data_IF_546706034498
#
_entry.id   IF_546706034498
#
_cell.length_a   1.000
_cell.length_b   1.000
_cell.length_c   1.000
_cell.angle_alpha   90.00
_cell.angle_beta   90.00
_cell.angle_gamma   90.00
#
_symmetry.space_group_name_H-M   'P 1'
#
loop_
_entity.id
_entity.type
_entity.pdbx_description
1 polymer ?
#
# COMPACT_ATOMS: atom_id res chain seq x y z
N UNK A 1 0.66 -22.99 15.14
CA UNK A 1 -0.08 -23.26 14.03
C UNK A 1 -1.28 -22.11 14.59
N UNK A 2 -1.96 -23.28 15.67
CA UNK A 2 -2.95 -22.39 16.58
C UNK A 2 -3.18 -20.60 17.42
N UNK A 3 -1.68 -20.81 18.01
CA UNK A 3 -1.62 -19.22 18.46
C UNK A 3 -1.43 -18.45 17.65
N UNK A 4 -0.64 -18.40 15.98
CA UNK A 4 -0.81 -17.42 14.63
C UNK A 4 -2.15 -17.46 14.31
N UNK A 5 -3.29 -18.77 14.53
CA UNK A 5 -4.75 -18.09 14.20
C UNK A 5 -5.34 -17.76 15.14
N UNK A 6 -5.24 -17.74 16.27
CA UNK A 6 -5.74 -16.78 17.36
C UNK A 6 -5.49 -15.46 17.56
N UNK A 7 -3.94 -14.83 17.22
CA UNK A 7 -4.16 -14.00 17.29
C UNK A 7 -4.60 -13.17 15.74
N UNK A 8 -4.40 -13.39 14.66
CA UNK A 8 -5.39 -13.24 13.75
C UNK A 8 -6.64 -12.75 13.60
N UNK A 9 -7.74 -14.03 14.72
CA UNK A 9 -8.90 -13.67 15.29
C UNK A 9 -8.72 -12.67 16.15
N UNK A 10 -7.72 -12.29 16.78
CA UNK A 10 -8.45 -10.92 17.66
C UNK A 10 -7.87 -9.56 16.94
N UNK A 11 -6.81 -9.89 15.94
CA UNK A 11 -7.01 -8.20 15.31
C UNK A 11 -7.93 -8.17 14.50
N UNK A 12 -8.80 -9.43 13.54
CA UNK A 12 -9.88 -9.32 13.01
C UNK A 12 -11.18 -8.49 13.65
N UNK A 13 -11.28 -9.17 15.29
CA UNK A 13 -12.09 -8.22 15.98
C UNK A 13 -11.72 -7.20 16.17
N UNK A 14 -11.01 -6.71 16.59
CA UNK A 14 -10.61 -5.54 16.67
C UNK A 14 -11.05 -3.88 15.42
N UNK A 15 -10.46 -4.30 14.38
CA UNK A 15 -10.76 -4.38 12.89
C UNK A 15 -12.15 -4.00 12.61
N UNK A 16 -12.78 -5.14 13.18
CA UNK A 16 -14.45 -5.32 13.30
C UNK A 16 -15.00 -4.14 13.76
N UNK A 17 -14.58 -3.97 15.46
CA UNK A 17 -15.19 -3.05 16.21
C UNK A 17 -14.62 -1.34 15.60
N UNK A 18 -14.05 -1.10 15.59
CA UNK A 18 -13.30 0.02 14.88
C UNK A 18 -14.04 0.71 13.89
N UNK A 19 -14.43 -0.42 12.60
CA UNK A 19 -14.89 -0.71 12.03
C UNK A 19 -16.28 0.31 11.84
N UNK A 20 -17.61 -0.29 13.12
CA UNK A 20 -18.50 -0.20 13.54
C UNK A 20 -18.57 1.89 13.47
N UNK A 21 -17.18 2.04 14.18
CA UNK A 21 -16.77 3.41 14.01
C UNK A 21 -16.48 4.03 13.11
N UNK A 22 -16.66 3.61 11.98
CA UNK A 22 -16.27 3.69 10.29
C UNK A 22 -15.02 4.17 10.17
N UNK A 23 -13.63 4.34 10.76
CA UNK A 23 -12.58 3.88 10.77
C UNK A 23 -11.82 2.79 9.64
N UNK A 24 -11.25 3.48 8.81
CA UNK A 24 -10.57 3.04 7.59
C UNK A 24 -9.07 2.59 7.85
N UNK A 25 -9.25 0.94 7.58
CA UNK A 25 -7.64 0.24 7.91
C UNK A 25 -6.82 -0.01 6.49
N UNK A 26 -5.55 0.43 6.83
CA UNK A 26 -4.46 -0.43 5.84
C UNK A 26 -3.67 -1.17 6.31
N UNK A 27 -3.05 -1.85 5.42
CA UNK A 27 -1.79 -3.12 5.58
C UNK A 27 -1.05 -2.34 5.66
N UNK A 28 0.24 -2.21 6.25
CA UNK A 28 1.33 -1.47 6.14
C UNK A 28 3.03 -1.96 5.68
N UNK A 29 3.68 -1.86 5.24
CA UNK A 29 5.49 -2.60 5.03
C UNK A 29 4.74 -3.62 3.81
N UNK A 30 4.23 -3.79 3.45
CA UNK A 30 3.73 -4.97 2.36
C UNK A 30 4.89 -5.31 1.23
N UNK A 31 5.34 -5.92 1.20
CA UNK A 31 6.72 -6.65 0.29
C UNK A 31 8.33 -6.60 0.93
N UNK A 32 8.01 -6.16 2.02
CA UNK A 32 9.25 -6.21 3.21
C UNK A 32 9.41 -8.12 3.44
N UNK A 33 10.51 -8.57 4.06
CA UNK A 33 10.11 -10.01 3.78
C UNK A 33 9.50 -10.92 3.37
N UNK A 34 8.34 -12.25 4.02
CA UNK A 34 7.89 -13.01 4.22
C UNK A 34 6.19 -12.15 3.59
N UNK A 35 6.24 -10.87 3.21
CA UNK A 35 5.00 -10.19 3.29
C UNK A 35 3.62 -10.96 3.19
N UNK A 36 3.05 -11.66 3.75
CA UNK A 36 1.99 -12.98 3.21
C UNK A 36 0.84 -12.51 3.06
N UNK A 37 0.54 -12.95 1.43
CA UNK A 37 -0.82 -12.66 0.62
C UNK A 37 -1.86 -13.20 2.30
N UNK A 38 -1.21 -14.15 2.68
CA UNK A 38 -2.45 -14.67 3.66
C UNK A 38 -3.34 -13.35 4.15
N UNK A 39 -2.54 -12.80 4.45
CA UNK A 39 -3.54 -11.30 5.89
C UNK A 39 -4.50 -10.84 5.12
N UNK A 40 -4.63 -10.60 3.49
CA UNK A 40 -5.83 -10.42 2.42
C UNK A 40 -6.66 -11.07 2.35
N UNK A 41 -6.50 -12.63 3.10
CA UNK A 41 -7.47 -13.47 3.60
C UNK A 41 -8.28 -13.18 4.30
N UNK A 42 -8.05 -12.25 5.28
CA UNK A 42 -8.07 -12.25 6.36
C UNK A 42 -8.89 -10.69 7.15
N UNK A 43 -8.06 -10.19 6.87
CA UNK A 43 -8.04 -8.64 6.90
C UNK A 43 -9.30 -7.67 5.78
N UNK A 44 -10.02 -7.09 6.35
CA UNK A 44 -11.05 -6.26 5.94
C UNK A 44 -10.24 -4.87 6.03
N UNK A 45 -9.76 -4.66 4.88
CA UNK A 45 -8.42 -3.47 4.77
C UNK A 45 -8.99 -2.38 3.63
N UNK A 46 -8.84 -1.26 3.46
CA UNK A 46 -8.98 -0.28 2.77
C UNK A 46 -8.11 -0.52 1.61
N UNK A 47 -6.35 -0.45 2.37
CA UNK A 47 -5.33 -0.16 1.66
C UNK A 47 -4.73 -0.72 1.53
N UNK A 48 -4.16 -1.16 0.97
CA UNK A 48 -2.87 -1.92 1.38
C UNK A 48 -1.63 -0.91 0.62
N UNK A 49 -0.34 -0.79 1.49
CA UNK A 49 0.59 -0.21 1.51
C UNK A 49 1.93 -1.01 0.96
N UNK A 50 2.43 -0.91 -0.15
CA UNK A 50 3.86 -0.98 -1.00
C UNK A 50 4.87 -0.60 -0.46
N UNK A 51 5.90 -1.14 -0.01
CA UNK A 51 6.96 -0.97 0.76
C UNK A 51 7.99 -0.13 -0.41
N UNK A 52 8.29 0.76 -0.20
CA UNK A 52 9.25 1.25 -0.98
C UNK A 52 11.00 0.37 -1.36
N UNK A 53 10.70 -1.16 -0.74
CA UNK A 53 12.09 -1.69 -1.63
C UNK A 53 11.40 -2.43 -2.66
N UNK A 54 9.82 -2.40 -2.90
CA UNK A 54 9.35 -2.75 -4.12
C UNK A 54 9.20 -1.75 -5.30
N UNK A 55 9.31 -0.27 -4.60
CA UNK A 55 8.92 0.86 -5.28
C UNK A 55 10.75 1.04 -6.18
N UNK A 56 11.54 1.46 -5.57
CA UNK A 56 12.40 1.61 -5.94
C UNK A 56 13.27 0.73 -7.16
N UNK A 57 13.46 1.72 -8.04
CA UNK A 57 14.13 1.55 -9.71
C UNK A 57 12.72 0.32 -9.93
N UNK A 58 11.63 0.70 -9.89
CA UNK A 58 10.47 -0.15 -10.66
C UNK A 58 10.39 -0.46 -11.89
N UNK A 59 10.99 1.06 -12.67
CA UNK A 59 11.07 1.01 -14.00
C UNK A 59 11.95 0.09 -14.84
N UNK A 60 13.14 -0.50 -13.97
CA UNK A 60 14.06 -0.96 -14.79
C UNK A 60 14.01 -2.41 -14.19
N UNK A 61 13.20 -3.03 -13.48
CA UNK A 61 12.68 -4.45 -13.00
C UNK A 61 11.67 -5.22 -12.97
N UNK A 62 11.83 -5.65 -14.52
CA UNK A 62 10.36 -6.30 -15.15
C UNK A 62 10.10 -7.47 -14.42
N UNK A 63 10.77 -7.92 -13.46
CA UNK A 63 10.42 -9.38 -12.57
C UNK A 63 9.61 -8.52 -11.56
N UNK A 64 9.96 -7.85 -11.22
CA UNK A 64 9.28 -7.14 -9.55
C UNK A 64 8.01 -6.55 -10.64
N UNK A 65 7.97 -5.86 -11.60
CA UNK A 65 6.91 -4.73 -12.16
C UNK A 65 5.62 -5.97 -12.44
N UNK A 66 5.95 -7.30 -12.66
CA UNK A 66 5.31 -8.58 -12.84
C UNK A 66 4.38 -9.44 -11.66
N UNK A 67 5.60 -8.70 -10.17
CA UNK A 67 4.48 -9.27 -9.08
C UNK A 67 3.83 -8.06 -8.80
N UNK A 68 4.46 -6.74 -8.96
CA UNK A 68 3.42 -5.80 -8.50
C UNK A 68 1.55 -6.02 -9.45
N UNK A 69 2.20 -6.24 -10.72
CA UNK A 69 0.62 -6.41 -11.77
C UNK A 69 -0.35 -7.40 -10.91
N UNK A 70 0.46 -8.44 -10.27
CA UNK A 70 -0.27 -9.27 -9.69
C UNK A 70 -0.76 -9.21 -8.30
N UNK A 71 -0.33 -8.14 -7.37
CA UNK A 71 -0.66 -7.86 -6.32
C UNK A 71 -1.96 -6.90 -6.53
N UNK A 72 -1.70 -6.29 -7.97
CA UNK A 72 -3.00 -5.21 -8.64
C UNK A 72 -4.29 -5.77 -8.34
N UNK A 73 -3.90 -6.86 -9.28
CA UNK A 73 -4.95 -7.50 -10.03
C UNK A 73 -5.95 -8.32 -8.51
N UNK A 74 -4.76 -8.78 -7.76
CA UNK A 74 -5.89 -9.11 -6.19
C UNK A 74 -6.66 -8.22 -5.71
N UNK A 75 -5.70 -6.70 -5.42
CA UNK A 75 -6.53 -5.67 -4.65
C UNK A 75 -7.36 -5.49 -5.46
N UNK A 76 -7.36 -5.14 -7.05
CA UNK A 76 -8.70 -4.60 -7.65
C UNK A 76 -10.04 -5.98 -7.01
N UNK A 77 -9.65 -6.73 -7.15
CA UNK A 77 -10.54 -8.17 -7.14
C UNK A 77 -11.28 -7.79 -5.60
N UNK A 78 -10.82 -7.25 -4.87
CA UNK A 78 -11.09 -7.31 -3.43
C UNK A 78 -11.76 -5.91 -2.97
N UNK A 79 -11.29 -5.35 -4.01
CA UNK A 79 -11.91 -4.03 -3.64
C UNK A 79 -10.88 -3.00 -2.63
N UNK A 80 -9.74 -3.58 -2.47
CA UNK A 80 -8.53 -3.08 -2.01
C UNK A 80 -7.47 -1.58 -2.82
N UNK A 81 -7.65 -0.65 -2.38
CA UNK A 81 -6.70 0.51 -2.70
C UNK A 81 -5.10 0.21 -3.11
N UNK A 82 -4.52 0.53 -3.66
CA UNK A 82 -3.14 -0.08 -3.25
C UNK A 82 -2.26 2.02 -3.36
N UNK A 83 -1.32 1.82 -2.57
CA UNK A 83 -0.42 2.92 -1.85
C UNK A 83 0.96 2.98 -2.22
N UNK A 84 1.80 3.34 -3.38
CA UNK A 84 3.11 2.45 -3.22
C UNK A 84 3.83 3.71 -2.65
N UNK A 85 4.80 3.31 -1.71
CA UNK A 85 6.07 4.55 -0.76
C UNK A 85 7.20 4.51 -1.66
N UNK A 86 8.16 5.40 -1.06
CA UNK A 86 8.96 5.97 -1.85
C UNK A 86 9.19 5.84 -3.26
N UNK A 87 8.48 6.62 -3.93
CA UNK A 87 8.24 7.31 -5.44
C UNK A 87 9.30 8.36 -5.09
N UNK A 88 10.85 8.17 -5.93
CA UNK A 88 11.75 9.42 -6.00
C UNK A 88 11.68 9.72 -7.33
N UNK A 89 11.26 8.82 -7.99
CA UNK A 89 11.77 9.57 -9.78
C UNK A 89 10.55 9.43 -10.47
N UNK A 90 10.21 10.45 -11.79
CA UNK A 90 9.59 10.20 -12.75
C UNK A 90 8.76 8.89 -13.28
N UNK A 91 10.54 8.06 -13.26
CA UNK A 91 10.10 6.68 -13.90
C UNK A 91 9.39 5.86 -13.59
N UNK A 92 9.72 5.92 -12.02
CA UNK A 92 9.02 4.88 -11.08
C UNK A 92 7.50 5.19 -11.16
N UNK A 93 7.02 6.25 -10.90
CA UNK A 93 5.53 7.02 -11.06
C UNK A 93 4.95 6.85 -12.34
N UNK A 94 5.34 7.01 -13.31
CA UNK A 94 4.90 6.51 -14.89
C UNK A 94 4.50 4.71 -14.99
N UNK A 95 5.83 4.23 -14.44
CA UNK A 95 5.60 2.79 -14.14
C UNK A 95 4.38 2.29 -13.30
N UNK A 96 4.44 2.65 -11.85
CA UNK A 96 3.53 2.85 -11.09
C UNK A 96 1.87 2.94 -11.67
N UNK A 97 1.66 3.85 -12.57
CA UNK A 97 0.63 4.14 -12.98
C UNK A 97 0.09 3.15 -14.01
N UNK A 98 0.98 3.15 -14.86
CA UNK A 98 0.69 2.02 -16.27
C UNK A 98 0.20 0.55 -15.41
N UNK A 99 0.92 0.43 -14.02
CA UNK A 99 0.36 -0.72 -13.22
C UNK A 99 -0.71 -0.62 -12.60
N UNK A 100 -1.09 0.47 -12.72
CA UNK A 100 -2.69 1.05 -11.82
C UNK A 100 -2.88 1.04 -10.41
N UNK A 101 -1.64 1.36 -10.27
CA UNK A 101 -1.90 2.22 -8.34
C UNK A 101 -2.60 3.35 -8.21
N UNK A 102 -3.32 3.34 -7.25
CA UNK A 102 -3.94 4.27 -6.80
C UNK A 102 -3.92 5.29 -6.38
N UNK A 103 -2.30 5.11 -5.22
CA UNK A 103 -2.00 6.27 -4.34
C UNK A 103 -0.29 6.40 -4.70
N UNK A 104 0.30 7.05 -4.29
CA UNK A 104 1.93 7.14 -3.80
C UNK A 104 2.15 7.95 -3.32
N UNK A 105 2.97 7.93 -2.48
CA UNK A 105 4.04 8.47 -1.50
C UNK A 105 5.37 8.51 -1.78
N UNK A 106 6.03 9.63 -1.24
CA UNK A 106 7.32 9.90 -2.15
C UNK A 106 8.48 10.82 -2.22
N UNK A 107 9.43 11.07 -2.11
CA UNK A 107 10.25 12.37 -2.52
C UNK A 107 10.13 12.84 -3.70
N UNK A 108 9.66 12.40 -4.50
CA UNK A 108 9.29 12.79 -6.26
C UNK A 108 8.53 14.17 -5.71
N UNK A 109 7.36 14.05 -4.74
CA UNK A 109 6.30 14.35 -4.81
C UNK A 109 6.57 15.84 -3.37
N UNK A 110 7.55 15.33 -2.60
CA UNK A 110 8.08 16.11 -1.36
C UNK A 110 8.42 15.58 -0.27
N UNK A 111 9.30 16.09 0.61
CA UNK A 111 9.60 15.16 1.61
C UNK A 111 8.52 15.28 2.73
N UNK A 112 8.49 14.60 3.70
CA UNK A 112 7.69 15.01 5.61
C UNK A 112 7.71 16.02 5.48
N UNK A 113 6.75 17.14 5.86
CA UNK A 113 6.61 17.94 6.40
C UNK A 113 5.98 18.59 7.62
N UNK A 114 5.88 19.47 8.19
CA UNK A 114 4.84 19.88 9.57
C UNK A 114 3.49 20.26 8.61
N UNK A 115 3.36 20.51 7.34
CA UNK A 115 2.54 20.68 6.60
C UNK A 115 2.19 19.99 5.35
N UNK A 116 1.53 18.67 5.38
CA UNK A 116 1.55 17.79 4.36
C UNK A 116 0.02 18.28 3.45
N UNK A 117 0.90 18.50 2.13
CA UNK A 117 0.15 18.81 0.71
C UNK A 117 -0.11 18.01 0.32
N UNK A 118 -1.85 17.76 0.18
CA UNK A 118 -2.77 16.96 -0.53
C UNK A 118 -2.44 17.63 -2.04
N UNK A 119 -1.46 16.98 -2.95
CA UNK A 119 -1.81 17.43 -4.23
C UNK A 119 -2.72 16.38 -5.53
N UNK A 120 -2.78 16.77 -5.99
CA UNK A 120 -3.77 16.23 -7.02
C UNK A 120 -3.33 15.97 -8.70
N UNK A 121 -2.28 14.89 -9.22
CA UNK A 121 -1.97 14.99 -10.90
C UNK A 121 -3.00 13.64 -11.55
N UNK A 122 -3.83 13.85 -12.11
CA UNK A 122 -4.55 13.05 -12.69
C UNK A 122 -5.50 12.01 -11.72
N UNK A 123 -5.07 10.75 -11.76
CA UNK A 123 -6.38 9.96 -11.14
C UNK A 123 -4.81 9.43 -9.72
N UNK A 124 -4.43 9.85 -9.78
CA UNK A 124 -3.23 9.77 -8.26
C UNK A 124 -3.44 10.44 -7.60
N UNK A 125 -3.49 10.14 -6.17
CA UNK A 125 -4.17 11.04 -4.88
C UNK A 125 -2.41 11.16 -3.88
N UNK A 126 -1.98 12.00 -3.71
CA UNK A 126 -0.67 11.66 -3.06
C UNK A 126 -1.41 12.09 -1.06
N UNK A 127 -0.01 11.24 -0.33
CA UNK A 127 -0.54 11.52 0.67
C UNK A 127 0.94 11.84 1.29
N UNK A 128 1.45 12.36 2.19
CA UNK A 128 2.95 12.67 2.57
C UNK A 128 2.60 12.19 4.57
N UNK A 129 3.24 11.34 5.05
CA UNK A 129 2.66 11.01 6.25
C UNK A 129 4.04 11.24 7.35
N UNK A 130 3.84 12.40 8.36
CA UNK A 130 4.94 12.61 9.21
C UNK A 130 5.31 11.55 10.32
N UNK A 131 6.46 11.84 10.27
CA UNK A 131 6.53 10.89 11.66
C UNK A 131 6.98 12.02 13.00
N UNK A 132 6.78 11.40 13.93
CA UNK A 132 6.83 11.98 15.14
C UNK A 132 7.87 11.06 16.00
#
# INVERSE_FOLDING_TARGET
EEEAINEINVVKEVIRIAKEKKMKFALDDFGTGYSNFIYLRYFDVEILKLDGSLIKNIDKDKDNQIIIEGISLICKKKGIKLLAEMVETKEELETLRAIGIDYVQGYYFGKPSSEPVLRAKGNVLFRVKKFG
#
